data_IF_005770815545
#
_entry.id   IF_005770815545
#
_cell.length_a   1.000
_cell.length_b   1.000
_cell.length_c   1.000
_cell.angle_alpha   90.00
_cell.angle_beta   90.00
_cell.angle_gamma   90.00
#
_symmetry.space_group_name_H-M   'P 1'
#
loop_
_entity.id
_entity.type
_entity.pdbx_description
1 polymer ?
#
# COMPACT_ATOMS: atom_id res chain seq x y z
N UNK A 1 -13.99 -17.58 -0.22
CA UNK A 1 -13.20 -16.66 -0.89
C UNK A 1 -12.66 -15.93 0.13
N UNK A 2 -11.24 -15.88 -0.19
CA UNK A 2 -10.58 -15.60 1.06
C UNK A 2 -10.35 -13.86 1.16
N UNK A 3 -10.29 -13.34 2.10
CA UNK A 3 -10.00 -11.56 2.29
C UNK A 3 -8.61 -11.77 2.83
N UNK A 4 -8.15 -9.95 2.39
CA UNK A 4 -7.11 -9.77 3.03
C UNK A 4 -7.30 -8.62 3.26
N UNK A 5 -7.63 -7.89 4.40
CA UNK A 5 -8.13 -6.92 5.35
C UNK A 5 -7.15 -5.63 5.21
N UNK A 6 -6.05 -6.09 4.91
CA UNK A 6 -4.81 -5.12 5.24
C UNK A 6 -4.10 -5.49 4.33
N UNK A 7 -3.68 -4.97 3.44
CA UNK A 7 -2.49 -5.12 2.70
C UNK A 7 -1.66 -3.75 1.94
N UNK A 8 -0.27 -3.80 2.05
CA UNK A 8 0.32 -2.07 1.60
C UNK A 8 0.96 -1.87 0.48
N UNK A 9 -0.18 -2.33 -1.12
CA UNK A 9 0.05 -2.63 -2.15
C UNK A 9 0.20 -0.98 -2.46
N UNK A 10 -0.06 -0.15 -2.00
CA UNK A 10 0.13 1.30 -2.38
C UNK A 10 1.13 1.73 -2.18
N UNK A 11 1.49 1.44 -0.53
CA UNK A 11 3.01 1.76 -0.45
C UNK A 11 4.05 1.20 -1.07
N UNK A 12 4.01 0.12 -1.29
CA UNK A 12 5.09 -0.83 -2.04
C UNK A 12 5.30 0.32 -3.68
N UNK A 13 4.02 0.26 -3.90
CA UNK A 13 4.08 0.97 -5.89
C UNK A 13 4.38 2.47 -5.30
N UNK A 14 4.47 3.34 -4.42
CA UNK A 14 5.13 4.18 -3.88
C UNK A 14 6.22 4.68 -3.67
N UNK A 15 7.17 3.62 -2.66
CA UNK A 15 8.18 3.75 -2.21
C UNK A 15 9.22 3.12 -2.83
N UNK A 16 8.90 2.15 -3.86
CA UNK A 16 9.54 1.11 -4.49
C UNK A 16 9.65 0.97 -5.90
N UNK A 17 8.38 1.99 -6.38
CA UNK A 17 8.37 1.87 -7.98
C UNK A 17 7.88 1.11 -8.21
N UNK A 18 7.32 -0.44 -7.43
CA UNK A 18 6.83 -1.86 -7.70
C UNK A 18 5.49 -1.63 -7.92
N UNK A 19 5.21 -2.31 -9.38
CA UNK A 19 4.02 -2.35 -10.02
C UNK A 19 2.90 -3.35 -9.41
N UNK A 20 2.26 -3.28 -9.46
CA UNK A 20 1.46 -4.19 -8.47
C UNK A 20 0.68 -5.44 -9.38
N UNK A 21 0.74 -5.33 -11.02
CA UNK A 21 0.23 -5.80 -11.84
C UNK A 21 1.20 -7.30 -12.51
N UNK A 22 2.40 -7.16 -12.08
CA UNK A 22 3.36 -8.00 -12.50
C UNK A 22 3.68 -8.77 -11.30
N UNK A 23 4.54 -9.75 -11.87
CA UNK A 23 5.26 -11.31 -11.38
C UNK A 23 5.77 -10.37 -9.28
N UNK A 24 5.90 -10.79 -8.09
CA UNK A 24 6.40 -10.07 -7.35
C UNK A 24 8.17 -9.68 -7.20
N UNK A 25 8.63 -8.59 -6.92
CA UNK A 25 9.80 -8.57 -7.30
C UNK A 25 10.64 -9.48 -6.05
N UNK A 26 11.84 -10.14 -7.03
CA UNK A 26 12.52 -10.48 -5.40
C UNK A 26 12.58 -9.67 -3.95
N UNK A 27 12.22 -10.91 -3.18
CA UNK A 27 12.11 -10.87 -2.01
C UNK A 27 10.63 -10.22 -1.66
N UNK A 28 9.94 -10.21 -2.51
CA UNK A 28 8.58 -9.66 -2.26
C UNK A 28 7.19 -10.68 -2.19
N UNK A 29 6.36 -10.57 -1.72
CA UNK A 29 5.24 -12.15 -1.88
C UNK A 29 3.58 -11.38 -2.64
N UNK A 30 3.67 -10.49 -2.39
CA UNK A 30 2.44 -9.74 -2.92
C UNK A 30 2.25 -9.12 -4.30
N UNK A 31 1.67 -9.71 -4.97
CA UNK A 31 0.82 -8.66 -6.48
C UNK A 31 -0.14 -9.78 -6.64
N UNK A 32 -0.63 -8.89 -7.69
CA UNK A 32 -1.97 -9.51 -8.42
C UNK A 32 -2.08 -10.72 -8.67
N UNK A 33 -0.59 -11.37 -9.51
CA UNK A 33 -0.45 -13.10 -9.74
C UNK A 33 -0.50 -13.68 -8.59
N UNK A 34 0.26 -13.53 -7.53
CA UNK A 34 0.39 -14.57 -6.58
C UNK A 34 -1.27 -14.14 -5.25
N UNK A 35 -1.64 -13.12 -5.26
CA UNK A 35 -3.04 -13.37 -4.69
C UNK A 35 -4.23 -14.12 -5.56
N UNK A 36 -4.03 -14.00 -7.05
CA UNK A 36 -5.01 -14.72 -7.81
C UNK A 36 -4.46 -16.42 -7.41
N UNK A 37 -3.42 -16.57 -7.47
CA UNK A 37 -2.74 -18.03 -7.31
C UNK A 37 -3.05 -18.55 -5.69
N UNK A 38 -3.26 -17.57 -5.02
CA UNK A 38 -3.84 -18.12 -3.33
C UNK A 38 -5.11 -17.92 -3.38
N UNK A 39 -5.83 -17.48 -4.48
CA UNK A 39 -7.59 -17.69 -4.05
C UNK A 39 -7.80 -16.52 -3.14
N UNK A 40 -7.29 -15.39 -3.32
CA UNK A 40 -7.57 -14.33 -2.97
C UNK A 40 -8.54 -13.39 -3.39
N UNK A 41 -9.63 -12.76 -3.07
CA UNK A 41 -11.07 -12.45 -4.07
C UNK A 41 -11.11 -11.07 -3.73
N UNK A 42 -10.33 -10.49 -2.60
CA UNK A 42 -11.00 -9.32 -1.82
C UNK A 42 -9.89 -8.51 -0.81
N UNK A 43 -9.17 -7.83 -1.44
CA UNK A 43 -7.78 -7.43 -1.08
C UNK A 43 -8.67 -5.41 -0.04
N UNK A 44 -7.61 -5.01 0.86
CA UNK A 44 -7.84 -3.71 1.13
C UNK A 44 -6.57 -2.97 1.08
N UNK A 45 -6.26 -2.44 0.32
CA UNK A 45 -5.12 -1.59 0.12
C UNK A 45 -5.62 -0.27 1.11
N UNK A 46 -4.19 -0.31 2.47
CA UNK A 46 -4.02 0.20 3.37
C UNK A 46 -3.62 1.54 2.63
N UNK A 47 -4.50 2.58 3.55
CA UNK A 47 -4.03 4.38 3.84
C UNK A 47 -3.41 4.24 5.62
N UNK A 48 -2.36 4.56 5.36
CA UNK A 48 -1.91 4.20 6.62
C UNK A 48 -1.57 6.13 7.11
N UNK A 49 -1.92 6.26 8.69
CA UNK A 49 -1.65 7.54 9.28
C UNK A 49 -1.24 7.34 10.07
N UNK A 50 -0.46 7.82 10.66
CA UNK A 50 0.76 8.38 11.40
C UNK A 50 0.21 8.79 12.76
N UNK A 51 0.24 8.00 14.06
CA UNK A 51 -0.25 8.78 15.00
C UNK A 51 0.10 10.48 15.61
N UNK A 52 -0.95 10.78 16.30
CA UNK A 52 -0.50 12.60 16.52
C UNK A 52 0.49 13.01 16.91
N UNK A 53 1.35 11.85 18.13
CA UNK A 53 2.48 11.82 18.69
C UNK A 53 3.93 11.47 17.70
N UNK A 54 3.69 11.46 16.06
CA UNK A 54 4.81 11.00 15.85
C UNK A 54 5.33 11.92 15.51
N UNK A 55 6.99 12.47 16.13
CA UNK A 55 7.80 13.40 15.72
C UNK A 55 8.19 13.15 14.19
N UNK A 56 7.90 11.96 13.56
CA UNK A 56 8.68 12.12 12.73
C UNK A 56 7.75 11.34 11.78
N UNK A 57 7.17 11.80 10.33
CA UNK A 57 6.48 10.80 9.24
C UNK A 57 7.74 10.37 8.44
N UNK A 58 7.70 9.74 7.51
CA UNK A 58 7.86 9.70 6.32
C UNK A 58 7.91 11.14 5.39
N UNK A 59 8.68 11.78 4.74
CA UNK A 59 8.81 12.84 4.00
C UNK A 59 9.16 12.35 3.03
N UNK A 60 7.74 11.79 1.83
CA UNK A 60 7.69 11.48 0.73
C UNK A 60 6.49 12.58 -0.05
N UNK A 61 6.82 12.61 -1.77
CA UNK A 61 5.72 13.21 -2.16
C UNK A 61 4.05 12.15 -2.08
N UNK A 62 4.26 11.57 -1.31
CA UNK A 62 2.91 10.73 -1.54
C UNK A 62 2.07 10.73 -0.06
N UNK A 63 2.40 11.40 1.27
CA UNK A 63 2.33 11.79 2.69
C UNK A 63 1.57 13.31 2.62
N UNK A 64 -0.12 13.38 2.73
CA UNK A 64 -0.42 14.26 3.08
C UNK A 64 -0.10 14.75 4.62
N UNK A 65 -0.23 15.87 5.17
CA UNK A 65 0.01 16.11 6.68
C UNK A 65 -1.10 16.72 7.06
N UNK A 66 -2.51 17.36 6.31
CA UNK A 66 -3.80 17.68 6.47
C UNK A 66 -4.87 17.59 5.87
N UNK A 67 -5.84 17.48 6.29
CA UNK A 67 -7.09 17.00 5.75
C UNK A 67 -6.98 17.82 4.21
N UNK A 68 -6.78 19.09 3.88
CA UNK A 68 -6.60 20.29 2.90
C UNK A 68 -6.27 19.24 1.57
N UNK A 69 -3.98 18.94 1.89
CA UNK A 69 -3.73 18.02 1.44
C UNK A 69 -4.50 16.58 0.96
N UNK A 70 -4.58 16.08 1.41
CA UNK A 70 -5.36 14.76 1.16
C UNK A 70 -6.74 14.92 0.43
N UNK A 71 -7.52 15.88 0.39
CA UNK A 71 -8.21 16.13 -0.73
C UNK A 71 -7.93 16.84 -2.31
N UNK A 72 -6.75 17.00 -2.05
CA UNK A 72 -5.68 17.47 -3.58
C UNK A 72 -4.85 15.99 -3.96
N UNK A 73 -4.74 14.98 -3.14
CA UNK A 73 -4.01 14.17 -4.08
C UNK A 73 -4.95 13.18 -4.50
#
# INVERSE_FOLDING_TARGET
MIVDAHLDIGWNAISAGRGFLQPPASGYLVSRPSLVAAEIGLVFATLYTAPARARRSMRTGFVYQNAHEANLM
#
